data_IF_650203160035
#
_entry.id   IF_650203160035
#
_cell.length_a   1.000
_cell.length_b   1.000
_cell.length_c   1.000
_cell.angle_alpha   90.00
_cell.angle_beta   90.00
_cell.angle_gamma   90.00
#
_symmetry.space_group_name_H-M   'P 1'
#
loop_
_entity.id
_entity.type
_entity.pdbx_description
1 polymer ?
#
# COMPACT_ATOMS: atom_id res chain seq x y z
N UNK A 1 -38.25 -5.78 21.52
CA UNK A 1 -39.57 -6.77 21.83
C UNK A 1 -39.61 -7.32 23.00
N UNK A 2 -38.88 -7.91 24.18
CA UNK A 2 -38.67 -7.77 25.40
C UNK A 2 -39.60 -6.48 26.32
N UNK A 3 -39.27 -5.67 25.99
CA UNK A 3 -39.45 -4.27 26.31
C UNK A 3 -41.27 -3.88 25.88
N UNK A 4 -41.24 -4.33 24.79
CA UNK A 4 -42.97 -4.06 24.36
C UNK A 4 -43.72 -5.23 24.86
N UNK A 5 -43.39 -6.39 25.37
CA UNK A 5 -43.97 -7.67 25.80
C UNK A 5 -44.05 -7.20 27.43
N UNK A 6 -43.79 -6.35 28.00
CA UNK A 6 -44.07 -5.83 29.16
C UNK A 6 -44.58 -4.03 29.79
N UNK A 7 -44.68 -3.76 28.59
CA UNK A 7 -45.25 -2.48 28.50
C UNK A 7 -43.98 -1.06 28.65
N UNK A 8 -42.95 -1.90 28.74
CA UNK A 8 -42.02 -0.69 29.17
C UNK A 8 -41.46 -0.25 28.14
N UNK A 9 -42.24 1.42 28.04
CA UNK A 9 -41.93 2.10 26.86
C UNK A 9 -40.82 3.00 27.19
N UNK A 10 -40.40 3.16 28.39
CA UNK A 10 -39.29 3.50 28.71
C UNK A 10 -37.98 2.97 28.24
N UNK A 11 -38.13 1.52 28.13
CA UNK A 11 -36.81 1.36 27.68
C UNK A 11 -36.62 1.04 26.34
N UNK A 12 -38.17 0.96 25.60
CA UNK A 12 -37.87 1.25 23.97
C UNK A 12 -37.05 2.38 23.85
N UNK A 13 -37.65 3.74 24.25
CA UNK A 13 -36.92 5.08 23.95
C UNK A 13 -35.47 5.11 24.35
N UNK A 14 -35.31 4.43 25.70
CA UNK A 14 -34.00 4.32 25.59
C UNK A 14 -32.94 3.24 24.37
N UNK A 15 -33.47 2.15 23.96
CA UNK A 15 -32.90 1.90 23.44
C UNK A 15 -32.83 2.15 21.56
N UNK A 16 -33.85 2.86 21.51
CA UNK A 16 -33.95 3.77 20.70
C UNK A 16 -33.00 5.03 20.75
N UNK A 17 -32.75 5.57 21.55
CA UNK A 17 -31.99 6.77 21.39
C UNK A 17 -30.55 5.90 21.26
N UNK A 18 -30.67 4.90 22.03
CA UNK A 18 -29.03 4.20 22.14
C UNK A 18 -28.29 3.55 20.45
N UNK A 19 -29.69 2.82 19.56
CA UNK A 19 -29.30 2.31 18.05
C UNK A 19 -29.48 3.95 17.33
N UNK A 20 -29.89 4.64 17.78
CA UNK A 20 -29.63 6.17 16.54
C UNK A 20 -27.89 6.69 17.16
N UNK A 21 -27.63 7.02 18.25
CA UNK A 21 -26.06 7.11 18.93
C UNK A 21 -25.60 6.03 17.67
N UNK A 22 -25.41 4.77 17.89
CA UNK A 22 -24.83 3.97 17.56
C UNK A 22 -24.45 3.70 15.63
N UNK A 23 -25.73 4.35 15.18
CA UNK A 23 -25.90 4.56 13.62
C UNK A 23 -24.92 5.66 13.16
N UNK A 24 -25.23 6.93 14.28
CA UNK A 24 -23.99 8.02 13.72
C UNK A 24 -22.85 8.25 13.93
N UNK A 25 -22.30 7.10 14.92
CA UNK A 25 -21.64 7.06 15.27
C UNK A 25 -20.67 6.03 13.57
N UNK A 26 -21.63 4.59 13.50
CA UNK A 26 -21.16 4.03 12.42
C UNK A 26 -20.96 4.71 10.97
N UNK A 27 -21.75 5.43 10.76
CA UNK A 27 -22.07 6.58 10.02
C UNK A 27 -20.90 7.56 9.46
N UNK A 28 -20.73 8.28 10.57
CA UNK A 28 -19.46 8.49 10.53
C UNK A 28 -18.01 7.98 10.36
N UNK A 29 -17.83 6.92 10.52
CA UNK A 29 -16.78 6.35 10.67
C UNK A 29 -16.58 5.73 9.28
N UNK A 30 -17.58 5.32 8.86
CA UNK A 30 -17.57 4.24 7.24
C UNK A 30 -17.37 5.86 6.27
N UNK A 31 -18.02 6.91 6.26
CA UNK A 31 -17.67 7.87 5.67
C UNK A 31 -16.31 8.47 5.41
N UNK A 32 -15.51 8.63 6.87
CA UNK A 32 -14.31 8.96 6.99
C UNK A 32 -13.00 7.39 6.57
N UNK A 33 -13.87 6.37 6.60
CA UNK A 33 -13.40 4.91 5.65
C UNK A 33 -13.52 5.10 4.44
N UNK A 34 -14.02 5.35 4.05
CA UNK A 34 -14.28 5.76 2.91
C UNK A 34 -13.54 6.97 1.94
N UNK A 35 -13.00 7.92 2.61
CA UNK A 35 -11.78 8.97 2.33
C UNK A 35 -10.69 8.26 2.53
N UNK A 36 -10.16 7.30 3.13
CA UNK A 36 -9.53 6.67 3.62
C UNK A 36 -9.12 5.82 2.29
N UNK A 37 -9.84 5.17 1.72
CA UNK A 37 -10.05 3.91 1.12
C UNK A 37 -9.58 5.19 -0.77
N UNK A 38 -10.21 6.19 -0.72
CA UNK A 38 -10.14 6.93 -1.71
C UNK A 38 -8.58 7.31 -1.77
N UNK A 39 -7.85 7.67 -0.60
CA UNK A 39 -6.72 8.14 -0.57
C UNK A 39 -5.60 7.05 -0.95
N UNK A 40 -5.70 5.63 -0.35
CA UNK A 40 -4.75 5.04 -0.78
C UNK A 40 -5.07 4.59 -2.03
N UNK A 41 -6.12 4.56 -2.41
CA UNK A 41 -6.10 4.31 -4.23
C UNK A 41 -5.56 4.90 -4.99
N UNK A 42 -5.77 6.47 -4.38
CA UNK A 42 -5.28 7.23 -5.05
C UNK A 42 -3.61 7.29 -5.73
N UNK A 43 -3.47 7.04 -3.92
CA UNK A 43 -1.78 6.64 -4.54
C UNK A 43 -1.36 5.46 -4.99
N UNK A 44 -2.70 4.34 -4.40
CA UNK A 44 -1.51 3.21 -5.74
C UNK A 44 -2.06 3.39 -6.80
N UNK A 45 -2.70 4.01 -7.44
CA UNK A 45 -2.73 4.75 -9.23
C UNK A 45 -1.65 5.43 -9.50
N UNK A 46 -1.05 6.51 -8.68
CA UNK A 46 0.11 7.32 -9.16
C UNK A 46 1.38 5.96 -9.03
N UNK A 47 1.78 5.45 -7.70
CA UNK A 47 2.85 4.65 -7.57
C UNK A 47 2.97 3.52 -9.16
N UNK A 48 1.72 2.84 -9.45
CA UNK A 48 1.62 2.15 -10.17
C UNK A 48 1.98 2.91 -11.83
N UNK A 49 1.60 3.94 -12.24
CA UNK A 49 1.74 4.51 -13.27
C UNK A 49 3.02 4.87 -13.31
N UNK A 50 3.23 5.54 -12.57
CA UNK A 50 4.83 5.68 -12.11
C UNK A 50 5.85 4.21 -12.48
N UNK A 51 5.40 3.32 -12.18
CA UNK A 51 6.19 2.10 -12.25
C UNK A 51 6.40 1.69 -13.65
N UNK A 52 4.83 1.90 -14.38
CA UNK A 52 4.75 1.36 -16.14
C UNK A 52 5.55 2.48 -16.59
N UNK A 53 5.71 3.51 -16.65
CA UNK A 53 6.30 4.76 -17.37
C UNK A 53 7.51 4.51 -17.25
N UNK A 54 8.35 4.47 -15.73
CA UNK A 54 9.62 4.09 -15.61
C UNK A 54 10.12 2.63 -16.65
N UNK A 55 9.11 1.73 -16.66
CA UNK A 55 9.33 0.14 -17.51
C UNK A 55 9.77 0.90 -18.97
N UNK A 56 8.63 1.94 -19.69
CA UNK A 56 8.25 1.92 -20.56
C UNK A 56 9.46 2.95 -21.38
N UNK A 57 10.10 3.47 -20.46
CA UNK A 57 11.31 4.27 -20.81
C UNK A 57 12.33 3.26 -20.65
N UNK A 58 12.52 2.95 -19.76
CA UNK A 58 13.80 1.67 -19.73
C UNK A 58 13.97 1.21 -21.08
N UNK A 59 12.88 0.47 -21.39
CA UNK A 59 12.75 -0.68 -22.61
C UNK A 59 13.02 0.30 -23.66
N UNK A 60 12.35 1.35 -23.66
CA UNK A 60 13.03 2.37 -25.20
C UNK A 60 14.52 2.61 -25.13
N UNK A 61 15.22 2.96 -24.05
CA UNK A 61 16.70 3.62 -23.94
C UNK A 61 17.77 1.95 -24.33
N UNK A 62 16.83 0.66 -23.50
CA UNK A 62 17.64 -0.35 -24.06
C UNK A 62 17.11 -0.66 -25.35
N UNK A 63 16.83 -0.37 -26.10
CA UNK A 63 15.83 -0.76 -27.71
C UNK A 63 16.87 0.11 -28.24
N UNK A 64 17.12 1.58 -27.77
CA UNK A 64 18.25 2.69 -28.41
C UNK A 64 19.65 2.16 -28.01
N UNK A 65 20.16 1.53 -27.25
CA UNK A 65 21.52 0.86 -26.66
C UNK A 65 21.73 -0.10 -27.84
N UNK A 66 20.85 -1.01 -28.39
CA UNK A 66 20.63 -2.22 -28.70
C UNK A 66 20.94 -1.83 -30.31
N UNK A 67 20.43 -0.58 -31.17
CA UNK A 67 20.57 -0.09 -31.99
C UNK A 67 21.54 0.49 -32.56
N UNK A 68 22.54 0.79 -31.46
CA UNK A 68 23.66 1.98 -31.70
C UNK A 68 24.74 0.67 -31.63
N UNK A 69 24.40 -0.70 -30.96
CA UNK A 69 26.18 -1.73 -31.08
C UNK A 69 26.39 -2.06 -32.47
N UNK A 70 24.89 -2.25 -33.59
CA UNK A 70 24.82 -3.06 -35.03
C UNK A 70 25.41 -2.07 -35.72
N UNK A 71 25.91 -0.79 -34.84
CA UNK A 71 26.33 0.31 -36.36
C UNK A 71 27.60 1.25 -35.90
N UNK A 72 28.30 0.98 -34.55
CA UNK A 72 29.41 1.08 -34.25
C UNK A 72 30.22 0.03 -34.69
N UNK A 73 30.93 -0.47 -35.98
CA UNK A 73 31.70 -0.61 -36.17
C UNK A 73 32.87 -0.06 -37.34
N UNK A 74 34.03 0.67 -36.60
CA UNK A 74 35.13 0.86 -36.78
C UNK A 74 34.66 2.94 -36.87
N UNK A 75 35.23 3.32 -35.78
CA UNK A 75 36.78 3.91 -35.87
C UNK A 75 37.38 4.14 -34.44
N UNK A 76 38.90 3.68 -34.64
CA UNK A 76 39.41 4.66 -33.86
C UNK A 76 39.70 5.01 -32.04
N UNK A 77 40.45 4.10 -31.17
CA UNK A 77 41.12 4.65 -30.22
C UNK A 77 41.09 6.37 -29.90
N UNK A 78 40.79 6.48 -28.43
CA UNK A 78 41.47 7.25 -27.62
C UNK A 78 41.06 7.25 -26.53
N UNK A 79 41.96 6.42 -25.19
CA UNK A 79 41.49 5.92 -23.93
C UNK A 79 42.35 7.70 -23.42
N UNK A 80 41.88 8.93 -23.24
CA UNK A 80 42.82 9.44 -22.62
C UNK A 80 42.75 9.27 -20.84
N UNK A 81 43.54 8.82 -20.13
CA UNK A 81 43.91 9.00 -18.86
C UNK A 81 43.94 10.82 -18.74
N UNK A 82 42.74 10.30 -17.24
CA UNK A 82 43.10 11.79 -16.54
C UNK A 82 42.86 11.62 -15.17
N UNK A 83 44.14 11.76 -14.18
CA UNK A 83 44.04 11.41 -12.81
C UNK A 83 43.15 11.59 -12.38
N UNK A 84 43.01 11.30 -11.02
CA UNK A 84 42.38 11.39 -9.27
C UNK A 84 43.50 10.67 -8.52
N UNK A 85 43.81 12.05 -8.38
CA UNK A 85 44.61 11.77 -6.36
C UNK A 85 44.60 10.33 -5.70
N UNK A 86 45.77 10.14 -5.41
CA UNK A 86 46.13 9.20 -3.99
C UNK A 86 47.57 10.15 -3.25
N UNK A 87 47.75 10.55 -2.50
CA UNK A 87 48.67 10.80 -2.21
C UNK A 87 49.51 9.65 -0.84
N UNK A 88 50.92 10.04 -1.52
CA UNK A 88 51.91 9.23 -0.44
C UNK A 88 51.84 8.32 0.45
N UNK A 89 52.93 6.88 -0.25
CA UNK A 89 53.32 6.25 0.30
C UNK A 89 54.41 6.12 1.33
N UNK A 90 54.00 5.61 2.15
CA UNK A 90 55.47 5.44 3.48
C UNK A 90 54.68 3.95 3.77
N UNK A 91 55.60 2.77 3.23
CA UNK A 91 56.46 1.73 4.16
C UNK A 91 55.70 1.08 5.01
N UNK A 92 55.64 -0.71 4.69
CA UNK A 92 55.56 -1.51 5.44
C UNK A 92 54.50 -2.40 6.41
N UNK A 93 54.17 -3.53 5.69
CA UNK A 93 54.12 -4.95 6.15
C UNK A 93 52.50 -5.38 6.06
N UNK A 94 52.66 -6.56 5.07
CA UNK A 94 51.55 -7.76 5.77
C UNK A 94 49.99 -8.06 5.55
N UNK A 95 49.81 -9.03 4.21
CA UNK A 95 48.78 -9.86 4.41
C UNK A 95 47.06 -9.28 3.81
N UNK A 96 46.50 -9.40 3.27
CA UNK A 96 46.33 -11.13 2.52
C UNK A 96 45.70 -10.88 1.14
N UNK A 97 45.58 -11.77 0.68
CA UNK A 97 44.67 -12.26 -0.14
C UNK A 97 43.19 -12.14 -0.27
N UNK A 98 41.70 -11.68 -0.57
CA UNK A 98 40.81 -12.33 -0.64
C UNK A 98 40.24 -11.52 -1.77
N UNK A 99 40.17 -12.19 -2.95
CA UNK A 99 39.05 -12.18 -4.23
C UNK A 99 37.37 -12.06 -3.87
N UNK A 100 36.81 -11.44 -4.08
CA UNK A 100 34.90 -12.01 -3.72
C UNK A 100 34.51 -11.69 -5.02
N UNK A 101 34.72 -12.18 -6.14
CA UNK A 101 33.52 -12.15 -7.17
C UNK A 101 32.78 -12.89 -6.54
N UNK A 102 31.58 -13.31 -6.23
CA UNK A 102 30.45 -13.58 -6.02
C UNK A 102 29.04 -13.01 -6.26
N UNK A 103 28.58 -13.37 -7.43
CA UNK A 103 27.70 -14.13 -7.65
C UNK A 103 26.05 -14.68 -7.49
N UNK A 104 25.09 -14.49 -8.31
CA UNK A 104 23.74 -15.12 -8.17
C UNK A 104 22.89 -13.91 -7.89
N UNK A 105 22.19 -13.54 -8.26
CA UNK A 105 20.37 -13.98 -8.36
C UNK A 105 19.93 -14.51 -7.65
N UNK A 106 19.28 -14.35 -6.80
CA UNK A 106 18.40 -14.60 -5.77
C UNK A 106 17.51 -13.47 -5.02
N UNK A 107 16.31 -12.86 -5.39
CA UNK A 107 16.00 -11.65 -4.21
C UNK A 107 14.51 -12.30 -4.26
N UNK A 108 14.37 -13.16 -4.85
CA UNK A 108 12.47 -13.12 -4.83
C UNK A 108 12.62 -13.99 -3.17
N UNK A 109 11.41 -13.70 -1.91
CA UNK A 109 11.09 -14.62 -0.99
C UNK A 109 11.62 -13.63 -0.23
N UNK A 110 11.32 -12.31 0.33
CA UNK A 110 11.15 -11.85 1.63
C UNK A 110 9.61 -10.78 1.76
N UNK A 111 8.67 -11.66 1.61
CA UNK A 111 7.37 -11.18 2.13
C UNK A 111 7.51 -11.00 3.50
N UNK A 112 8.47 -10.11 4.17
CA UNK A 112 7.85 -9.77 5.38
C UNK A 112 6.51 -8.96 5.65
N UNK A 113 5.75 -9.88 6.43
CA UNK A 113 4.77 -9.32 7.06
C UNK A 113 4.64 -7.69 7.56
N UNK A 114 3.58 -7.48 6.57
CA UNK A 114 3.12 -5.89 7.05
C UNK A 114 3.63 -4.97 7.62
N UNK A 115 4.77 -4.15 7.18
CA UNK A 115 5.39 -3.31 8.05
C UNK A 115 4.52 -1.91 7.16
N UNK A 116 4.67 -0.78 7.92
CA UNK A 116 3.54 0.47 7.66
C UNK A 116 4.42 1.03 6.17
N UNK A 117 3.63 1.07 5.11
CA UNK A 117 4.15 1.64 3.88
C UNK A 117 4.77 2.94 3.43
N UNK A 118 5.99 2.44 3.23
CA UNK A 118 6.81 3.39 2.87
C UNK A 118 7.39 3.89 1.50
N UNK A 119 6.61 5.04 1.51
CA UNK A 119 6.86 5.93 -0.02
C UNK A 119 8.13 5.28 -0.70
N UNK A 120 8.12 5.27 -1.78
CA UNK A 120 9.43 4.76 -2.60
C UNK A 120 9.99 3.14 -2.21
N UNK A 121 9.66 2.57 -1.58
CA UNK A 121 9.85 1.33 -1.26
C UNK A 121 9.46 0.16 -2.67
N UNK A 122 10.22 -0.69 -2.85
CA UNK A 122 9.88 -1.36 -4.25
C UNK A 122 8.72 -2.31 -3.63
N UNK A 123 8.00 -2.76 -2.27
CA UNK A 123 6.85 -3.04 -2.02
C UNK A 123 6.13 -2.36 -1.76
N UNK A 124 6.33 -0.87 -2.20
CA UNK A 124 4.84 -0.14 -1.98
C UNK A 124 3.54 -0.55 -3.03
N UNK A 125 3.44 -0.67 -3.90
CA UNK A 125 2.33 -1.08 -4.83
C UNK A 125 2.11 -2.43 -3.90
N UNK A 126 2.15 -3.51 -3.29
CA UNK A 126 1.85 -4.42 -3.06
C UNK A 126 1.58 -3.92 -1.50
N UNK A 127 2.10 -3.81 -0.52
CA UNK A 127 1.81 -3.16 0.74
C UNK A 127 0.23 -1.94 0.47
N UNK A 128 0.08 -1.35 -0.47
CA UNK A 128 -1.08 -0.74 -0.94
C UNK A 128 -2.37 -1.42 -1.14
N UNK A 129 -1.81 -2.74 -2.14
CA UNK A 129 -2.82 -3.69 -2.43
C UNK A 129 -3.30 -4.01 -1.07
N UNK A 130 -2.40 -5.00 -0.40
CA UNK A 130 -2.95 -5.55 0.95
C UNK A 130 -3.52 -4.84 2.12
N UNK A 131 -2.92 -3.64 2.33
CA UNK A 131 -3.54 -2.08 3.12
C UNK A 131 -5.12 -1.84 2.63
N UNK A 132 -5.44 -1.89 1.26
CA UNK A 132 -6.67 -1.63 1.11
C UNK A 132 -7.63 -2.71 1.34
N UNK A 133 -7.62 -4.21 1.18
CA UNK A 133 -7.98 -5.74 1.61
C UNK A 133 -8.07 -5.59 2.81
N UNK A 134 -7.35 -5.46 4.06
CA UNK A 134 -7.40 -4.92 5.09
C UNK A 134 -7.89 -4.06 5.76
N UNK A 135 -8.98 -3.24 4.84
CA UNK A 135 -9.99 -2.30 5.08
C UNK A 135 -11.01 -2.36 5.01
N UNK A 136 -11.74 -3.99 4.33
CA UNK A 136 -12.92 -4.30 4.34
C UNK A 136 -13.53 -4.98 5.30
N UNK A 137 -15.02 -4.42 5.25
CA UNK A 137 -15.21 -4.56 6.84
C UNK A 137 -15.11 -6.21 7.30
N UNK A 138 -15.27 -6.59 7.98
CA UNK A 138 -15.08 -7.71 8.97
C UNK A 138 -17.03 -8.40 9.06
N UNK A 139 -16.57 -9.85 9.21
CA UNK A 139 -17.29 -10.94 9.04
C UNK A 139 -18.68 -10.39 9.58
N UNK A 140 -17.66 -10.33 11.39
CA UNK A 140 -18.86 -9.85 12.41
C UNK A 140 -19.00 -8.72 12.34
N UNK A 141 -18.76 -7.64 12.45
CA UNK A 141 -19.06 -6.24 11.95
C UNK A 141 -20.37 -6.19 10.82
N UNK A 142 -20.15 -7.55 9.83
CA UNK A 142 -21.14 -7.07 9.05
C UNK A 142 -22.69 -7.37 9.34
N UNK A 143 -22.48 -8.78 10.78
CA UNK A 143 -23.69 -9.65 11.33
C UNK A 143 -24.24 -8.35 12.11
N UNK A 144 -23.31 -7.49 12.95
CA UNK A 144 -23.29 -6.70 13.93
C UNK A 144 -24.21 -5.24 13.67
N UNK A 145 -23.69 -4.80 11.99
CA UNK A 145 -24.38 -3.72 11.58
C UNK A 145 -25.84 -4.23 10.94
N UNK A 146 -26.30 -5.77 10.31
CA UNK A 146 -26.87 -6.55 9.98
C UNK A 146 -28.36 -6.31 11.15
N UNK A 147 -27.84 -6.62 12.18
CA UNK A 147 -28.35 -6.38 13.57
C UNK A 147 -29.16 -5.08 13.55
N UNK A 148 -28.67 -3.91 13.75
CA UNK A 148 -28.81 -2.62 13.70
C UNK A 148 -29.76 -2.06 13.02
N UNK A 149 -29.55 -2.47 11.53
CA UNK A 149 -30.44 -2.06 11.06
C UNK A 149 -31.63 -2.88 10.95
N UNK A 150 -32.03 -3.67 11.41
CA UNK A 150 -33.07 -4.89 12.06
C UNK A 150 -34.01 -3.59 13.50
N UNK A 151 -33.33 -3.42 13.83
CA UNK A 151 -33.76 -2.80 15.67
C UNK A 151 -33.87 -1.14 14.48
N UNK A 152 -33.32 -0.49 14.07
CA UNK A 152 -33.70 0.40 13.25
C UNK A 152 -34.73 0.66 12.58
N UNK A 153 -34.76 -0.04 11.63
CA UNK A 153 -36.28 -0.48 11.28
C UNK A 153 -37.77 -1.04 12.00
N UNK A 154 -37.33 -1.74 12.75
CA UNK A 154 -38.23 -1.68 13.71
C UNK A 154 -39.01 -0.69 14.44
N UNK A 155 -37.97 0.27 14.91
CA UNK A 155 -38.27 1.43 15.29
C UNK A 155 -38.88 2.71 14.58
N UNK A 156 -38.55 2.58 13.54
CA UNK A 156 -39.64 3.02 12.10
C UNK A 156 -38.48 4.34 11.88
N UNK A 157 -37.10 4.05 12.11
CA UNK A 157 -36.06 4.76 11.57
C UNK A 157 -34.96 4.35 10.20
N UNK A 158 -36.15 3.92 9.33
CA UNK A 158 -35.81 3.49 8.26
C UNK A 158 -35.05 4.72 7.13
N UNK A 159 -35.39 6.04 7.54
CA UNK A 159 -34.14 7.50 6.93
C UNK A 159 -32.70 6.85 7.40
N UNK A 160 -32.89 6.47 8.76
CA UNK A 160 -31.42 6.17 9.29
C UNK A 160 -30.68 5.66 8.97
N UNK A 161 -31.20 3.88 8.99
CA UNK A 161 -30.93 2.34 8.35
C UNK A 161 -31.20 2.37 6.70
N UNK A 162 -31.41 3.62 5.92
CA UNK A 162 -30.72 3.87 4.56
C UNK A 162 -29.90 4.40 3.94
N UNK A 163 -29.14 4.99 5.04
CA UNK A 163 -27.86 5.50 4.79
C UNK A 163 -26.33 4.71 5.11
#
# INVERSE_FOLDING_TARGET
RVAYMHSRQDLVDTVKDAALECAALLISEYQEGLLKVGKYLARYVAVRQRRLSLAAKLQSEDRFMDVEDDNISEVSSSFSEMSAYTTRSTKESSASVISSSASKSRGSRRQKKGGKIRAGSPGEEMALVEHLKGMSLAIGAQKELKSLLVVLTQLGKEDVARQ
#
